data_IF_176143405438
#
_entry.id   IF_176143405438
#
_cell.length_a   1.000
_cell.length_b   1.000
_cell.length_c   1.000
_cell.angle_alpha   90.00
_cell.angle_beta   90.00
_cell.angle_gamma   90.00
#
_symmetry.space_group_name_H-M   'P 1'
#
loop_
_entity.id
_entity.type
_entity.pdbx_description
1 polymer ?
#
# COMPACT_ATOMS: atom_id res chain seq x y z
N UNK A 1 16.69 -14.70 1.06
CA UNK A 1 16.80 -13.32 -0.06
C UNK A 1 17.76 -12.34 0.51
N UNK A 2 18.57 -11.61 0.06
CA UNK A 2 19.42 -10.65 0.57
C UNK A 2 18.83 -9.75 1.26
N UNK A 3 19.09 -8.97 2.54
CA UNK A 3 18.53 -7.63 2.62
C UNK A 3 18.21 -6.71 1.60
N UNK A 4 19.17 -6.40 0.55
CA UNK A 4 18.96 -5.33 -0.16
C UNK A 4 17.97 -5.68 -1.45
N UNK A 5 18.17 -7.33 -1.98
CA UNK A 5 17.24 -7.72 -2.47
C UNK A 5 15.33 -7.28 -1.63
N UNK A 6 15.44 -7.81 -0.66
CA UNK A 6 14.05 -7.68 0.02
C UNK A 6 13.66 -6.04 0.51
N UNK A 7 14.58 -4.91 0.26
CA UNK A 7 14.02 -3.28 0.20
C UNK A 7 13.40 -3.31 -1.73
N UNK A 8 14.31 -3.68 -2.52
CA UNK A 8 13.95 -3.23 -3.95
C UNK A 8 12.92 -4.47 -3.92
N UNK A 9 12.40 -5.04 -3.53
CA UNK A 9 11.19 -5.95 -3.58
C UNK A 9 9.77 -5.28 -2.96
N UNK A 10 10.36 -4.85 -1.74
CA UNK A 10 9.26 -3.82 -0.81
C UNK A 10 8.95 -3.00 -1.10
N UNK A 11 10.14 -1.81 -1.86
CA UNK A 11 10.08 -0.70 -2.64
C UNK A 11 8.75 -0.65 -4.06
N UNK A 12 9.54 -1.84 -5.01
CA UNK A 12 8.98 -1.98 -5.78
C UNK A 12 7.27 -3.04 -5.34
N UNK A 13 6.96 -3.23 -4.58
CA UNK A 13 6.02 -3.97 -3.73
C UNK A 13 4.88 -2.52 -3.34
N UNK A 14 5.15 -2.04 -2.86
CA UNK A 14 4.84 -0.59 -2.62
C UNK A 14 4.19 -0.14 -3.42
N UNK A 15 4.45 -0.22 -4.52
CA UNK A 15 3.78 1.12 -5.43
C UNK A 15 2.97 0.07 -6.01
N UNK A 16 2.66 -1.13 -6.55
CA UNK A 16 2.37 -1.60 -7.14
C UNK A 16 0.66 -1.89 -5.84
N UNK A 17 0.96 -2.01 -4.89
CA UNK A 17 -0.15 -2.21 -3.70
C UNK A 17 -0.65 -1.42 -3.61
N UNK A 18 -0.33 0.17 -3.78
CA UNK A 18 -0.90 1.33 -3.82
C UNK A 18 -1.48 1.98 -5.00
N UNK A 19 -1.28 1.25 -6.05
CA UNK A 19 -1.85 1.39 -7.30
C UNK A 19 -3.08 0.65 -7.16
N UNK A 20 -3.13 -0.85 -6.87
CA UNK A 20 -4.12 -1.78 -6.87
C UNK A 20 -5.33 -1.25 -5.76
N UNK A 21 -5.33 -0.34 -4.66
CA UNK A 21 -5.36 0.03 -3.89
C UNK A 21 -6.56 1.10 -4.68
N UNK A 22 -6.11 1.74 -4.62
CA UNK A 22 -6.85 2.85 -5.72
C UNK A 22 -7.40 2.37 -6.83
N UNK A 23 -7.27 1.46 -7.50
CA UNK A 23 -8.16 0.96 -8.67
C UNK A 23 -9.11 0.27 -7.88
N UNK A 24 -8.96 -0.20 -6.79
CA UNK A 24 -9.82 -1.25 -5.99
C UNK A 24 -11.22 -0.01 -5.52
N UNK A 25 -10.65 0.84 -4.84
CA UNK A 25 -11.39 2.19 -4.14
C UNK A 25 -12.24 2.78 -5.56
N UNK A 26 -11.64 2.93 -6.86
CA UNK A 26 -12.41 3.61 -7.90
C UNK A 26 -13.17 2.51 -8.36
N UNK A 27 -13.17 1.40 -8.43
CA UNK A 27 -14.17 -0.06 -9.14
C UNK A 27 -15.48 0.37 -7.98
N UNK A 28 -14.83 0.15 -6.46
CA UNK A 28 -15.86 -0.48 -5.76
C UNK A 28 -16.74 0.76 -5.37
N UNK A 29 -16.12 1.78 -5.55
CA UNK A 29 -17.10 3.17 -5.23
C UNK A 29 -17.61 3.86 -6.32
N UNK A 30 -17.28 3.24 -7.31
CA UNK A 30 -17.79 3.96 -8.92
C UNK A 30 -19.83 3.96 -8.89
N UNK A 31 -20.30 5.66 -8.52
CA UNK A 31 -21.38 5.51 -8.31
C UNK A 31 -21.82 5.87 -7.57
N UNK A 32 -21.01 5.90 -6.65
CA UNK A 32 -21.40 6.95 -4.84
C UNK A 32 -20.09 7.83 -4.68
N UNK A 33 -20.30 8.76 -5.42
CA UNK A 33 -19.03 9.79 -5.51
C UNK A 33 -19.02 10.63 -4.27
N UNK A 34 -19.71 10.89 -2.85
CA UNK A 34 -19.34 10.84 -2.07
C UNK A 34 -18.48 10.29 -0.52
N UNK A 35 -18.45 9.21 -1.07
CA UNK A 35 -17.94 8.14 -0.09
C UNK A 35 -16.33 7.56 -0.96
N UNK A 36 -16.32 7.85 -2.18
CA UNK A 36 -15.25 7.74 -2.89
C UNK A 36 -13.83 8.28 -2.78
N UNK A 37 -14.09 9.82 -1.67
CA UNK A 37 -12.75 10.73 -1.38
C UNK A 37 -12.65 9.98 0.03
N UNK A 38 -13.42 9.81 0.71
CA UNK A 38 -12.92 8.73 1.97
C UNK A 38 -12.43 7.52 1.90
N UNK A 39 -12.76 6.78 0.59
CA UNK A 39 -12.25 5.76 0.14
C UNK A 39 -10.80 5.63 -0.25
N UNK A 40 -10.70 6.91 -0.77
CA UNK A 40 -9.05 7.03 -1.21
C UNK A 40 -8.23 7.25 0.20
N UNK A 41 -8.72 8.15 1.25
CA UNK A 41 -8.05 8.22 2.44
C UNK A 41 -7.91 7.01 3.22
N UNK A 42 -8.86 6.00 2.81
CA UNK A 42 -8.82 4.53 4.11
C UNK A 42 -7.65 4.01 3.25
N UNK A 43 -7.40 3.60 1.73
CA UNK A 43 -6.31 3.25 1.08
C UNK A 43 -5.12 3.85 1.65
N UNK A 44 -5.03 4.91 1.93
CA UNK A 44 -3.59 5.45 2.06
C UNK A 44 -3.24 5.24 3.56
N UNK A 45 -4.24 5.04 4.18
CA UNK A 45 -3.96 4.50 5.85
C UNK A 45 -3.44 3.40 6.09
N UNK A 46 -4.24 2.62 4.89
CA UNK A 46 -3.85 0.57 4.76
C UNK A 46 -3.09 0.61 4.30
N UNK A 47 -2.05 1.76 3.67
CA UNK A 47 -0.75 2.09 2.61
C UNK A 47 0.42 2.02 3.51
N UNK A 48 -0.02 2.76 4.32
CA UNK A 48 1.00 3.24 5.16
C UNK A 48 1.50 2.36 6.94
N UNK A 49 0.08 2.01 6.90
CA UNK A 49 0.12 0.66 8.18
C UNK A 49 1.03 -0.56 7.38
N UNK A 50 0.69 -0.75 6.36
CA UNK A 50 1.28 -2.03 5.87
C UNK A 50 2.75 -1.72 5.41
N UNK A 51 3.12 -0.82 4.68
CA UNK A 51 4.49 -0.40 4.55
C UNK A 51 5.30 0.02 5.25
N UNK A 52 4.88 0.67 6.44
CA UNK A 52 5.40 1.17 7.84
C UNK A 52 5.55 -0.43 8.62
N UNK A 53 4.62 -1.59 8.58
CA UNK A 53 4.99 -2.99 9.16
C UNK A 53 6.24 -3.70 8.67
N UNK A 54 6.27 -3.66 6.86
CA UNK A 54 7.31 -4.14 6.26
C UNK A 54 8.54 -3.75 6.40
N UNK A 55 8.57 -2.23 6.56
CA UNK A 55 9.93 -1.63 7.06
C UNK A 55 10.44 -1.79 7.94
N UNK A 56 9.55 -2.15 8.80
CA UNK A 56 10.32 -2.22 10.32
C UNK A 56 10.92 -3.67 10.20
N UNK A 57 10.14 -4.68 9.43
CA UNK A 57 10.51 -6.13 9.85
C UNK A 57 11.65 -5.89 8.72
N UNK A 58 12.05 -5.48 8.03
CA UNK A 58 13.32 -5.75 6.67
C UNK A 58 14.18 -5.02 7.66
N UNK A 59 14.09 -3.82 8.67
CA UNK A 59 15.24 -3.59 9.08
C UNK A 59 15.63 -4.06 10.61
N UNK A 60 14.69 -4.79 10.82
CA UNK A 60 15.15 -5.66 12.19
C UNK A 60 15.27 -7.40 11.44
N UNK A 61 15.57 -7.54 10.57
CA UNK A 61 16.39 -8.85 9.45
C UNK A 61 18.03 -7.62 9.53
N UNK A 62 18.70 -8.57 10.37
CA UNK A 62 20.55 -8.41 10.00
C UNK A 62 20.66 -8.98 9.12
#
# INVERSE_FOLDING_TARGET
MNKKELEIIASIGSVILLTVLFVLVHQTMQGMQQLQEYGFVGALVVFIIVTSAIGLKINQMD
#
